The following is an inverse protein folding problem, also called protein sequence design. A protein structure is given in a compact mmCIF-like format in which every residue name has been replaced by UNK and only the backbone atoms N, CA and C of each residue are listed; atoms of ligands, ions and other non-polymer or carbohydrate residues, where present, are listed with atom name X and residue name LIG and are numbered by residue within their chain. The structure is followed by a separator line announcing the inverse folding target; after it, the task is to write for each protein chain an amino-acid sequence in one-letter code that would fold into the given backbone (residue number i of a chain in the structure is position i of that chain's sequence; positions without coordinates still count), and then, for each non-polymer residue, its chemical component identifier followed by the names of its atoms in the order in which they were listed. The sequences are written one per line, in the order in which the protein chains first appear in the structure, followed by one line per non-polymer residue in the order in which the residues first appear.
data_IF_481613771722
#
_entry.id   IF_481613771722
#
_cell.length_a   1.000
_cell.length_b   1.000
_cell.length_c   1.000
_cell.angle_alpha   90.00
_cell.angle_beta   90.00
_cell.angle_gamma   90.00
#
_symmetry.space_group_name_H-M   'P 1'
#
loop_
_entity.id
_entity.type
_entity.pdbx_description
1 polymer ?
#
# COMPACT_ATOMS: atom_id res chain seq x y z
N UNK A 1 -4.79 34.42 -65.89
CA UNK A 1 -2.85 34.92 -66.10
C UNK A 1 -2.02 34.05 -64.73
N UNK A 2 -1.27 33.09 -65.34
CA UNK A 2 -0.77 31.77 -64.35
C UNK A 2 0.72 32.47 -64.05
N UNK A 3 0.93 32.17 -63.36
CA UNK A 3 1.98 32.16 -62.18
C UNK A 3 2.66 30.78 -61.55
N UNK A 4 3.36 30.07 -62.61
CA UNK A 4 3.89 29.23 -62.19
C UNK A 4 5.00 29.19 -61.52
N UNK A 5 5.12 28.35 -59.75
CA UNK A 5 6.64 28.56 -59.16
C UNK A 5 7.20 27.33 -59.59
N UNK A 6 8.81 27.27 -60.22
CA UNK A 6 9.23 25.54 -60.39
C UNK A 6 9.86 25.62 -58.68
N UNK A 7 9.69 24.94 -58.40
CA UNK A 7 10.85 24.30 -57.51
C UNK A 7 11.65 23.18 -58.13
N UNK A 8 13.39 24.10 -58.12
CA UNK A 8 14.43 22.95 -58.30
C UNK A 8 14.64 21.86 -57.64
N UNK A 9 14.81 20.64 -58.20
CA UNK A 9 15.26 19.26 -57.52
C UNK A 9 16.85 19.63 -57.05
N UNK A 10 17.08 19.30 -56.63
CA UNK A 10 18.70 18.80 -56.13
C UNK A 10 19.08 17.33 -55.71
N UNK A 11 19.44 16.53 -56.78
CA UNK A 11 19.92 15.61 -56.94
C UNK A 11 21.66 15.88 -55.81
N UNK A 12 21.80 14.68 -54.99
CA UNK A 12 22.78 14.76 -53.87
C UNK A 12 22.75 13.08 -53.71
N UNK A 13 23.04 12.15 -54.87
CA UNK A 13 23.71 10.95 -54.41
C UNK A 13 25.36 10.88 -53.91
N UNK A 14 25.50 10.39 -52.79
CA UNK A 14 26.16 9.93 -52.37
C UNK A 14 26.29 8.61 -51.45
N UNK A 15 26.89 7.71 -52.13
CA UNK A 15 27.05 6.56 -51.69
C UNK A 15 27.73 6.07 -50.10
N UNK A 16 26.86 5.19 -49.37
CA UNK A 16 27.76 5.21 -48.26
C UNK A 16 28.39 3.67 -48.17
N UNK A 17 29.32 3.53 -48.55
CA UNK A 17 30.07 2.28 -48.44
C UNK A 17 30.48 1.72 -46.78
N UNK A 18 29.86 0.29 -47.27
CA UNK A 18 29.64 -0.47 -45.99
C UNK A 18 31.11 -0.98 -45.60
N UNK A 19 31.84 -0.42 -44.64
CA UNK A 19 32.94 -0.17 -44.06
C UNK A 19 32.75 -1.52 -42.76
N UNK A 20 33.17 -2.49 -42.70
CA UNK A 20 33.30 -3.68 -42.03
C UNK A 20 33.66 -2.90 -40.43
N UNK A 21 32.49 -3.64 -39.58
CA UNK A 21 32.70 -3.04 -38.42
C UNK A 21 33.07 -4.41 -37.69
N UNK A 22 34.42 -4.61 -36.74
CA UNK A 22 35.18 -5.72 -35.65
C UNK A 22 33.75 -5.86 -35.16
N UNK A 23 33.54 -7.41 -34.88
CA UNK A 23 32.78 -7.67 -33.83
C UNK A 23 33.48 -7.56 -32.07
N UNK A 24 32.82 -6.44 -31.90
CA UNK A 24 33.65 -6.35 -30.57
C UNK A 24 32.86 -7.49 -29.63
N UNK A 25 34.15 -7.87 -29.24
CA UNK A 25 33.83 -9.22 -28.05
C UNK A 25 32.95 -8.76 -27.06
N UNK A 26 32.17 -9.75 -26.22
CA UNK A 26 31.69 -9.73 -25.23
C UNK A 26 32.20 -9.06 -23.42
N UNK A 27 32.80 -8.32 -23.93
CA UNK A 27 32.90 -7.20 -22.63
C UNK A 27 32.14 -7.64 -21.45
N UNK A 28 32.32 -8.79 -20.51
CA UNK A 28 31.69 -8.61 -19.08
C UNK A 28 31.62 -7.53 -18.10
N UNK A 29 30.71 -6.56 -18.65
CA UNK A 29 30.30 -6.03 -18.04
C UNK A 29 29.86 -6.41 -16.55
N UNK A 30 30.90 -6.42 -15.59
CA UNK A 30 30.88 -6.19 -13.86
C UNK A 30 30.17 -5.18 -13.60
N UNK A 31 29.05 -5.33 -13.52
CA UNK A 31 27.95 -4.04 -12.54
C UNK A 31 28.49 -4.24 -11.27
N UNK A 32 29.72 -3.96 -10.84
CA UNK A 32 30.27 -3.56 -8.79
C UNK A 32 30.25 -2.02 -8.71
N UNK A 33 28.68 -1.62 -8.68
CA UNK A 33 28.04 -0.33 -8.04
C UNK A 33 28.29 -1.14 -6.49
N UNK A 34 29.04 -0.98 -5.56
CA UNK A 34 28.74 -1.18 -4.46
C UNK A 34 27.54 -0.15 -3.96
N UNK A 35 26.62 -0.72 -3.83
CA UNK A 35 25.62 0.25 -2.65
C UNK A 35 25.70 -0.72 -0.86
N UNK A 36 26.71 0.36 -0.56
CA UNK A 36 26.97 -0.22 0.97
C UNK A 36 25.84 -0.13 1.75
N UNK A 37 24.76 -1.06 0.92
CA UNK A 37 23.81 -1.66 1.81
C UNK A 37 23.89 -2.77 2.70
N UNK A 38 24.22 -2.89 3.88
CA UNK A 38 25.08 -4.00 4.79
C UNK A 38 24.07 -4.88 4.25
N UNK A 39 24.25 -6.12 4.12
CA UNK A 39 23.55 -7.19 3.77
C UNK A 39 22.55 -7.51 4.67
N UNK A 40 21.09 -7.58 4.54
CA UNK A 40 20.40 -7.71 5.62
C UNK A 40 20.57 -9.44 5.61
N UNK A 41 20.94 -10.31 7.09
CA UNK A 41 22.05 -11.08 7.46
C UNK A 41 20.54 -12.15 6.65
N UNK A 42 20.88 -13.47 6.09
CA UNK A 42 19.78 -14.42 5.93
C UNK A 42 19.31 -14.75 7.06
N UNK A 43 19.72 -14.95 8.12
CA UNK A 43 19.81 -15.42 9.49
C UNK A 43 18.58 -14.06 10.24
N UNK A 44 18.52 -13.03 9.64
CA UNK A 44 17.64 -12.27 10.06
C UNK A 44 16.20 -12.36 9.28
N UNK A 45 16.18 -12.23 8.19
CA UNK A 45 15.13 -11.89 7.45
C UNK A 45 14.54 -13.78 7.30
N UNK A 46 14.89 -14.86 8.09
CA UNK A 46 14.70 -16.07 8.10
C UNK A 46 14.00 -16.39 9.22
N UNK A 47 14.54 -15.34 10.57
CA UNK A 47 14.08 -14.99 11.78
C UNK A 47 12.61 -14.44 12.03
N UNK A 48 12.49 -13.30 10.50
CA UNK A 48 11.09 -12.73 10.78
C UNK A 48 10.02 -13.57 9.89
N UNK A 49 10.63 -14.33 9.06
CA UNK A 49 9.78 -15.03 8.16
C UNK A 49 8.83 -16.31 9.10
N UNK A 50 10.26 -16.78 10.06
CA UNK A 50 9.57 -17.52 10.67
C UNK A 50 8.63 -17.41 12.32
N UNK A 51 9.24 -15.95 12.47
CA UNK A 51 7.95 -15.67 13.66
C UNK A 51 7.27 -14.95 13.34
N UNK A 52 6.72 -15.01 11.74
CA UNK A 52 5.92 -14.40 11.50
C UNK A 52 4.54 -15.99 10.42
N UNK A 53 5.63 -16.70 10.35
CA UNK A 53 4.62 -18.06 9.61
C UNK A 53 4.55 -19.17 11.06
N UNK A 54 4.32 -18.75 12.18
CA UNK A 54 4.16 -19.06 13.48
C UNK A 54 2.41 -18.80 13.33
N UNK A 55 1.48 -19.99 13.03
CA UNK A 55 -0.04 -19.80 13.70
C UNK A 55 -0.34 -19.00 14.35
N UNK A 56 0.01 -18.73 15.54
CA UNK A 56 -0.61 -18.18 16.60
C UNK A 56 -0.04 -16.41 16.70
N UNK A 57 1.34 -16.33 16.39
CA UNK A 57 1.79 -14.98 16.06
C UNK A 57 1.20 -14.26 14.66
N UNK A 58 1.18 -15.42 13.65
CA UNK A 58 0.10 -14.69 12.61
C UNK A 58 -0.86 -13.84 12.86
N UNK A 59 -2.01 -15.05 13.49
CA UNK A 59 -3.00 -14.25 14.52
C UNK A 59 -3.00 -12.87 15.24
N UNK A 60 -2.14 -13.13 16.12
CA UNK A 60 -2.30 -11.81 16.52
C UNK A 60 -1.37 -10.58 15.73
N UNK A 61 -0.46 -10.50 14.84
CA UNK A 61 -0.33 -9.85 13.81
C UNK A 61 -1.08 -9.25 12.95
N UNK A 62 -1.88 -9.74 12.16
CA UNK A 62 -3.10 -9.64 11.55
C UNK A 62 -3.90 -8.76 12.23
N UNK A 63 -4.45 -9.51 13.61
CA UNK A 63 -5.76 -9.17 14.53
C UNK A 63 -5.07 -7.35 14.35
N UNK A 64 -3.65 -6.84 14.55
CA UNK A 64 -3.16 -5.68 14.69
C UNK A 64 -3.34 -5.06 13.51
N UNK A 65 -3.45 -5.11 11.91
CA UNK A 65 -3.21 -4.82 10.70
C UNK A 65 -4.63 -3.71 10.93
N UNK A 66 -5.48 -3.80 11.85
CA UNK A 66 -6.60 -2.42 12.05
C UNK A 66 -6.08 -1.26 12.45
N UNK A 67 -4.60 -1.28 12.84
CA UNK A 67 -4.40 -0.34 12.96
C UNK A 67 -4.85 0.34 14.71
N UNK A 68 -5.35 -0.70 15.73
CA UNK A 68 -5.13 -0.37 16.94
C UNK A 68 -4.97 -1.34 17.56
N UNK A 69 -4.19 -0.39 18.84
CA UNK A 69 -3.47 -1.68 19.59
C UNK A 69 -4.74 -2.27 20.44
N UNK A 70 -3.87 -2.92 21.12
CA UNK A 70 -4.64 -4.47 21.89
C UNK A 70 -3.60 -4.93 23.00
N UNK A 71 -4.37 -5.45 24.33
CA UNK A 71 -3.86 -5.64 25.60
C UNK A 71 -3.29 -7.50 24.83
N UNK A 72 -1.96 -7.72 25.83
CA UNK A 72 -1.75 -9.29 25.65
C UNK A 72 -2.95 -10.26 25.75
N UNK A 73 -3.58 -9.84 27.31
CA UNK A 73 -5.12 -10.77 27.00
C UNK A 73 -6.05 -10.47 25.80
N UNK A 74 -6.14 -9.65 24.98
CA UNK A 74 -6.92 -9.98 23.55
C UNK A 74 -6.73 -10.33 22.54
N UNK A 75 -5.50 -10.37 22.54
CA UNK A 75 -4.39 -11.04 21.27
C UNK A 75 -4.14 -12.69 21.69
N UNK A 76 -4.03 -12.97 23.38
CA UNK A 76 -4.17 -14.40 23.34
C UNK A 76 -5.45 -15.19 23.21
N UNK A 77 -6.29 -14.06 23.53
CA UNK A 77 -8.00 -14.64 22.74
C UNK A 77 -8.29 -14.84 21.33
N UNK A 78 -7.97 -13.63 20.45
CA UNK A 78 -7.16 -13.87 19.01
C UNK A 78 -6.74 -15.14 18.62
N UNK A 79 -5.46 -15.25 19.12
CA UNK A 79 -4.70 -16.64 18.77
C UNK A 79 -4.74 -17.45 19.25
N UNK A 80 -5.92 -17.90 20.04
CA UNK A 80 -6.18 -19.08 20.89
C UNK A 80 -5.08 -19.77 21.74
N UNK A 81 -4.82 -18.84 22.08
CA UNK A 81 -3.21 -19.99 23.07
C UNK A 81 -3.66 -18.83 24.32
N UNK A 82 -2.86 -19.64 25.72
CA UNK A 82 -3.03 -19.20 27.10
C UNK A 82 -2.62 -18.01 27.33
N UNK A 83 -2.55 -16.93 28.21
CA UNK A 83 -1.60 -15.75 28.42
C UNK A 83 -0.24 -15.96 28.63
N UNK A 84 0.16 -17.03 29.19
CA UNK A 84 1.75 -17.23 29.40
C UNK A 84 2.11 -17.49 28.02
N UNK A 85 1.51 -18.17 26.69
CA UNK A 85 1.70 -18.04 25.76
C UNK A 85 2.18 -17.40 24.86
N UNK A 86 0.66 -16.72 24.97
CA UNK A 86 0.84 -15.31 24.01
C UNK A 86 1.81 -14.54 24.92
N UNK A 87 2.57 -13.98 26.07
CA UNK A 87 3.33 -13.38 26.31
C UNK A 87 4.76 -13.82 25.63
N UNK A 88 4.85 -15.35 25.70
CA UNK A 88 5.81 -15.54 25.19
C UNK A 88 6.03 -15.06 23.44
N UNK A 89 5.04 -15.31 22.69
CA UNK A 89 4.76 -15.08 21.55
C UNK A 89 4.95 -13.44 20.96
N UNK A 90 4.46 -12.74 21.95
CA UNK A 90 4.70 -10.91 21.86
C UNK A 90 6.10 -10.64 22.38
N UNK A 91 6.92 -11.38 23.51
CA UNK A 91 8.49 -11.26 23.44
C UNK A 91 9.21 -11.49 22.22
N UNK A 92 8.73 -12.49 21.41
CA UNK A 92 9.94 -13.12 20.28
C UNK A 92 9.20 -11.36 19.57
N UNK A 93 7.97 -11.63 19.30
CA UNK A 93 7.58 -10.51 18.08
C UNK A 93 8.13 -9.05 18.46
N UNK A 94 8.02 -8.47 19.85
CA UNK A 94 8.84 -7.64 20.12
C UNK A 94 10.31 -7.44 20.06
N UNK A 95 10.78 -8.35 20.02
CA UNK A 95 12.58 -8.62 20.05
C UNK A 95 12.69 -8.47 18.35
N UNK A 96 11.82 -8.89 17.44
CA UNK A 96 12.35 -8.83 16.67
C UNK A 96 11.61 -7.84 15.69
N UNK A 97 11.28 -6.58 16.28
CA UNK A 97 10.53 -5.06 16.12
C UNK A 97 9.24 -5.06 15.05
N UNK A 98 8.63 -6.34 15.63
CA UNK A 98 7.39 -6.22 14.75
C UNK A 98 6.26 -5.79 15.01
N UNK A 99 6.25 -6.10 16.98
CA UNK A 99 5.00 -5.00 17.89
C UNK A 99 6.26 -4.27 18.42
N UNK A 100 5.61 -2.93 18.61
CA UNK A 100 6.20 -2.07 19.49
C UNK A 100 4.90 -2.58 21.18
N UNK A 101 5.39 -2.13 22.01
CA UNK A 101 4.69 -1.90 23.44
C UNK A 101 4.45 -0.53 23.93
N UNK A 102 3.10 0.06 24.43
CA UNK A 102 3.30 1.35 25.25
C UNK A 102 2.42 0.99 26.60
N UNK A 103 3.17 1.75 27.87
CA UNK A 103 2.00 1.27 29.31
C UNK A 103 1.27 2.51 29.22
N UNK A 104 0.33 1.97 29.74
CA UNK A 104 -1.17 3.22 30.20
C UNK A 104 -1.68 2.24 31.33
N UNK A 105 -1.30 3.59 32.46
CA UNK A 105 -1.75 2.97 33.61
C UNK A 105 -0.61 1.63 34.06
N UNK A 106 -1.51 0.53 34.66
CA UNK A 106 -1.43 -1.21 34.63
C UNK A 106 -1.53 -1.85 33.30
N UNK A 107 -2.07 -1.40 32.07
CA UNK A 107 -2.04 -1.80 31.07
C UNK A 107 -0.64 -1.86 29.87
N UNK A 108 -0.67 -3.29 29.25
CA UNK A 108 0.33 -2.93 28.20
C UNK A 108 -0.22 -3.26 26.75
N UNK A 109 -0.54 -2.37 26.12
CA UNK A 109 -1.20 -2.23 24.56
C UNK A 109 -0.07 -2.45 23.42
N UNK A 110 -0.17 -3.12 22.86
CA UNK A 110 0.56 -3.89 21.51
C UNK A 110 0.34 -3.20 20.01
N UNK A 111 0.82 -3.06 19.28
CA UNK A 111 0.67 -2.44 18.12
C UNK A 111 2.04 -2.71 16.95
N UNK A 112 1.53 -2.88 15.87
CA UNK A 112 2.40 -2.87 14.54
C UNK A 112 3.40 -2.26 15.33
N UNK A 113 4.72 -2.38 14.84
CA UNK A 113 5.97 -1.18 14.86
C UNK A 113 6.20 -0.56 13.80
N UNK A 114 5.59 -0.69 12.64
CA UNK A 114 5.25 0.86 11.74
C UNK A 114 4.86 0.02 10.15
N UNK A 115 4.77 1.07 9.32
CA UNK A 115 4.43 0.76 8.40
C UNK A 115 4.55 -0.20 7.18
N UNK A 116 6.51 -0.88 7.55
CA UNK A 116 6.95 -1.77 6.91
C UNK A 116 6.18 -2.84 7.36
N UNK A 117 6.08 -3.57 8.14
CA UNK A 117 5.33 -4.47 9.19
C UNK A 117 4.19 -4.74 8.56
N UNK A 118 3.04 -4.00 8.57
CA UNK A 118 2.05 -3.71 7.86
C UNK A 118 1.93 -4.14 6.53
N UNK A 119 2.57 -3.31 5.59
CA UNK A 119 2.87 -3.80 4.05
C UNK A 119 3.39 -5.14 4.07
N UNK A 120 4.49 -5.99 4.69
CA UNK A 120 4.87 -7.04 4.69
C UNK A 120 3.78 -7.95 4.62
N UNK A 121 3.00 -7.70 6.06
CA UNK A 121 1.84 -9.00 6.15
C UNK A 121 0.88 -8.46 5.09
N UNK A 122 0.62 -7.65 4.44
CA UNK A 122 -0.89 -7.23 3.02
C UNK A 122 0.04 -8.18 2.05
N UNK A 123 1.42 -8.37 2.16
CA UNK A 123 2.16 -8.90 0.91
C UNK A 123 2.00 -10.44 0.73
N UNK A 124 2.16 -10.93 2.16
CA UNK A 124 1.78 -12.13 2.27
C UNK A 124 0.48 -13.24 1.96
N UNK A 125 -0.13 -11.47 2.43
CA UNK A 125 -1.64 -12.13 2.48
C UNK A 125 -2.22 -12.25 0.95
N UNK A 126 -1.39 -11.28 -0.11
CA UNK A 126 -1.75 -11.39 -1.24
C UNK A 126 -0.69 -12.76 -2.33
N UNK A 127 0.40 -13.23 -1.34
CA UNK A 127 0.60 -14.40 -1.94
C UNK A 127 0.08 -15.32 -1.36
N UNK A 128 -0.65 -15.73 -0.18
CA UNK A 128 -1.42 -16.71 0.30
C UNK A 128 -2.77 -16.95 -0.39
N UNK A 129 -3.20 -16.13 -1.45
CA UNK A 129 -4.58 -15.99 -1.97
C UNK A 129 -4.03 -16.52 -3.71
N UNK A 130 -2.96 -16.55 -3.64
CA UNK A 130 -2.60 -17.54 -5.44
C UNK A 130 -2.60 -18.86 -5.84
N UNK A 131 -3.62 -19.32 -4.94
CA UNK A 131 -3.90 -20.99 -5.65
C UNK A 131 -4.84 -20.60 -6.65
N UNK A 132 -4.18 -21.47 -7.57
CA UNK A 132 -4.60 -21.71 -9.46
C UNK A 132 -6.18 -21.88 -9.35
N UNK A 133 -6.94 -22.38 -9.06
CA UNK A 133 -7.39 -22.61 -8.88
C UNK A 133 -8.68 -21.48 -8.60
N UNK A 134 -9.74 -21.36 -9.24
CA UNK A 134 -10.85 -19.96 -9.35
C UNK A 134 -10.71 -19.95 -7.97
N UNK A 135 -10.60 -18.52 -7.74
CA UNK A 135 -10.64 -17.78 -6.50
C UNK A 135 -12.35 -17.98 -6.03
N UNK A 136 -12.64 -18.28 -5.21
CA UNK A 136 -13.89 -18.26 -4.43
C UNK A 136 -12.95 -17.64 -3.19
N UNK A 137 -13.29 -16.50 -3.10
CA UNK A 137 -12.88 -15.78 -1.64
C UNK A 137 -13.29 -16.63 -0.27
N UNK A 138 -12.44 -17.23 0.37
CA UNK A 138 -12.81 -17.79 1.79
C UNK A 138 -13.26 -16.49 2.54
N UNK A 139 -13.20 -14.88 2.05
CA UNK A 139 -13.61 -13.74 2.90
C UNK A 139 -14.70 -13.49 3.36
N UNK A 140 -15.12 -13.29 4.14
CA UNK A 140 -16.57 -12.54 5.08
C UNK A 140 -16.90 -11.69 3.78
N UNK A 141 -18.37 -11.61 3.26
CA UNK A 141 -18.12 -10.63 2.26
C UNK A 141 -18.19 -9.08 2.91
N UNK A 142 -18.69 -9.24 4.43
CA UNK A 142 -18.23 -7.54 4.93
C UNK A 142 -16.69 -7.40 4.91
N UNK A 143 -15.63 -7.84 5.16
CA UNK A 143 -14.23 -7.43 4.92
C UNK A 143 -13.98 -7.35 3.33
N UNK A 144 -14.52 -8.00 2.51
CA UNK A 144 -14.11 -7.89 1.63
C UNK A 144 -14.60 -6.28 0.60
N UNK A 145 -16.15 -6.65 1.05
CA UNK A 145 -16.74 -4.68 0.96
C UNK A 145 -16.27 -3.91 1.42
N UNK A 146 -15.66 -3.58 2.82
CA UNK A 146 -15.23 -2.52 2.50
C UNK A 146 -14.25 -2.97 4.41
N UNK A 147 -12.78 -2.55 4.54
CA UNK A 147 -12.37 -3.04 5.68
C UNK A 147 -10.84 -2.09 6.00
N UNK A 148 -10.24 -1.93 7.00
CA UNK A 148 -8.96 -1.20 7.63
C UNK A 148 -8.30 -1.80 7.07
N UNK A 149 -6.61 -1.24 6.16
CA UNK A 149 -5.50 -1.91 5.90
C UNK A 149 -4.98 -0.69 6.60
N UNK A 150 -4.44 -1.29 8.00
CA UNK A 150 -3.45 -0.77 8.96
C UNK A 150 -4.53 0.23 8.96
N UNK A 151 -4.11 1.48 8.50
CA UNK A 151 -5.25 3.11 8.55
C UNK A 151 -5.45 3.69 7.26
N UNK A 152 -5.65 2.67 6.43
CA UNK A 152 -6.19 3.52 5.40
C UNK A 152 -7.41 2.45 4.36
N UNK A 153 -8.29 2.83 3.89
CA UNK A 153 -9.79 2.00 3.37
C UNK A 153 -9.24 1.04 2.14
N UNK A 154 -9.48 -0.15 2.46
CA UNK A 154 -9.06 -1.19 1.92
C UNK A 154 -10.71 -2.14 1.24
N UNK A 155 -10.38 -3.42 0.54
CA UNK A 155 -11.68 -4.28 -0.02
C UNK A 155 -11.99 -3.21 -1.16
N UNK A 156 -13.71 -3.91 -1.72
CA UNK A 156 -13.95 -3.04 -2.59
C UNK A 156 -13.96 -1.27 -2.88
N UNK A 157 -14.23 -1.39 -1.46
CA UNK A 157 -14.89 0.35 -1.73
C UNK A 157 -13.63 1.41 -1.80
N UNK A 158 -12.08 0.47 -0.99
CA UNK A 158 -10.82 0.97 -1.31
C UNK A 158 -10.13 1.27 -2.69
N UNK A 159 -10.35 0.13 -3.44
CA UNK A 159 -10.20 -0.32 -4.64
C UNK A 159 -10.92 0.75 -5.91
N UNK A 160 -12.31 0.89 -5.65
CA UNK A 160 -13.11 2.07 -6.31
C UNK A 160 -12.64 3.14 -6.10
N UNK A 161 -12.70 3.56 -4.61
CA UNK A 161 -12.01 5.46 -4.66
C UNK A 161 -10.58 5.21 -5.37
N UNK A 162 -9.57 4.33 -5.55
CA UNK A 162 -8.37 4.36 -5.65
C UNK A 162 -8.36 4.32 -7.70
N UNK A 163 -9.23 3.63 -8.10
CA UNK A 163 -9.85 3.71 -9.25
C UNK A 163 -10.21 4.55 -10.13
N UNK A 164 -11.51 5.42 -8.76
CA UNK A 164 -12.16 6.70 -9.39
C UNK A 164 -11.11 7.97 -9.06
N UNK A 165 -10.44 8.06 -8.13
CA UNK A 165 -9.23 9.46 -8.50
C UNK A 165 -8.29 8.96 -9.62
N UNK A 166 -8.06 7.91 -9.59
CA UNK A 166 -7.17 7.83 -11.09
C UNK A 166 -7.86 8.44 -12.28
N UNK A 167 -9.56 8.12 -12.71
CA UNK A 167 -10.44 8.57 -13.83
C UNK A 167 -10.33 9.64 -13.75
N UNK A 168 -10.81 10.95 -11.94
CA UNK A 168 -10.91 11.95 -12.39
C UNK A 168 -9.49 12.57 -12.40
N UNK A 169 -8.34 12.07 -12.55
CA UNK A 169 -7.27 12.73 -13.03
C UNK A 169 -6.58 13.32 -12.03
N UNK A 170 -6.71 13.16 -10.57
CA UNK A 170 -6.59 13.48 -9.07
C UNK A 170 -5.10 12.88 -8.37
N UNK A 171 -4.78 11.68 -8.92
CA UNK A 171 -3.15 11.38 -8.74
C UNK A 171 -2.67 11.14 -9.92
N UNK A 172 -1.00 11.31 -9.51
CA UNK A 172 -0.23 11.73 -10.33
C UNK A 172 0.57 10.49 -10.32
N UNK A 173 1.89 10.13 -11.09
CA UNK A 173 2.66 8.88 -10.53
C UNK A 173 3.87 10.25 -10.17
N UNK A 174 4.31 10.05 -8.90
CA UNK A 174 5.81 10.38 -8.81
C UNK A 174 7.22 9.67 -9.53
N UNK A 175 7.47 9.72 -10.48
CA UNK A 175 8.84 8.92 -10.96
C UNK A 175 10.13 10.14 -10.50
N UNK A 176 10.52 9.40 -9.11
CA UNK A 176 11.63 10.22 -8.60
C UNK A 176 12.91 9.42 -9.44
N UNK A 177 13.60 9.94 -10.26
CA UNK A 177 14.67 9.76 -11.36
C UNK A 177 15.95 8.68 -10.58
N UNK A 178 16.20 8.48 -9.52
CA UNK A 178 17.11 8.15 -8.79
C UNK A 178 16.74 6.83 -7.41
N UNK A 179 15.77 6.54 -7.56
CA UNK A 179 15.95 5.35 -7.03
C UNK A 179 15.29 3.64 -7.31
N UNK A 180 15.26 3.02 -7.48
CA UNK A 180 15.28 1.47 -7.36
C UNK A 180 13.57 1.36 -7.47
N UNK A 181 13.51 0.13 -8.15
CA UNK A 181 11.75 -0.35 -8.30
C UNK A 181 10.79 -0.39 -6.99
N UNK A 182 11.24 0.24 -6.08
CA UNK A 182 10.34 0.42 -4.68
C UNK A 182 9.73 1.54 -4.63
N UNK A 183 9.82 2.46 -5.37
CA UNK A 183 9.51 3.91 -4.72
C UNK A 183 7.91 4.55 -5.40
N UNK A 184 7.32 3.85 -6.35
CA UNK A 184 6.13 3.96 -6.65
C UNK A 184 5.22 4.78 -6.22
N UNK A 185 4.97 6.07 -5.84
CA UNK A 185 4.36 6.89 -5.03
C UNK A 185 3.51 7.66 -5.99
N UNK A 186 2.50 8.13 -5.62
CA UNK A 186 1.46 9.06 -6.48
C UNK A 186 1.60 10.08 -5.30
N UNK A 187 1.69 11.44 -6.10
CA UNK A 187 0.99 12.94 -5.88
C UNK A 187 -0.11 13.54 -6.11
N UNK A 188 -0.58 14.12 -5.64
CA UNK A 188 -1.77 14.83 -6.14
C UNK A 188 -1.59 16.41 -7.05
N UNK A 189 -2.51 15.93 -8.53
CA UNK A 189 -2.77 17.10 -9.66
C UNK A 189 -3.25 18.03 -8.72
N UNK A 190 -3.48 19.13 -9.31
CA UNK A 190 -3.55 20.19 -8.52
C UNK A 190 -5.40 19.99 -8.76
N UNK A 191 -6.28 19.49 -9.44
CA UNK A 191 -7.42 19.25 -9.68
C UNK A 191 -7.44 18.71 -8.08
N UNK A 192 -6.76 17.44 -8.03
CA UNK A 192 -6.71 16.52 -6.92
C UNK A 192 -6.47 17.53 -5.43
N UNK A 193 -5.34 17.89 -5.25
CA UNK A 193 -5.24 18.80 -4.41
C UNK A 193 -6.62 19.50 -3.57
N UNK A 194 -7.08 20.48 -4.75
CA UNK A 194 -8.43 21.50 -4.68
C UNK A 194 -9.49 20.67 -4.16
N UNK A 195 -9.95 19.03 -4.77
CA UNK A 195 -10.71 18.42 -4.42
C UNK A 195 -11.00 18.23 -3.36
N UNK A 196 -9.72 17.86 -2.91
CA UNK A 196 -9.96 16.77 -1.39
C UNK A 196 -9.27 17.90 -0.22
N UNK A 197 -8.99 19.41 -0.62
CA UNK A 197 -9.15 20.20 0.39
C UNK A 197 -10.49 20.66 0.64
N UNK A 198 -11.54 20.71 -0.61
CA UNK A 198 -13.17 21.02 -0.62
C UNK A 198 -13.61 20.05 0.11
N UNK A 199 -13.02 18.53 0.34
CA UNK A 199 -13.70 17.50 1.19
C UNK A 199 -12.99 17.74 2.73
N UNK A 200 -12.48 18.83 2.79
CA UNK A 200 -11.78 18.48 4.29
C UNK A 200 -10.80 18.14 4.76
N UNK A 201 -9.89 17.58 3.85
CA UNK A 201 -8.72 17.16 3.74
C UNK A 201 -7.25 18.34 3.75
N UNK A 202 -6.51 17.91 4.58
CA UNK A 202 -5.25 19.32 5.10
C UNK A 202 -4.78 18.13 4.56
N UNK A 203 -4.31 18.33 3.22
CA UNK A 203 -3.80 17.90 1.98
C UNK A 203 -1.85 18.77 2.69
N UNK A 204 -1.94 19.78 3.01
CA UNK A 204 -0.69 20.42 2.93
C UNK A 204 0.23 19.48 4.45
N UNK A 205 -1.04 19.11 5.69
CA UNK A 205 -0.34 18.78 6.95
C UNK A 205 0.00 17.58 6.84
N UNK A 206 -0.62 16.78 5.65
CA UNK A 206 -0.64 15.01 5.32
C UNK A 206 0.98 15.20 4.74
N UNK A 207 1.09 16.37 3.73
CA UNK A 207 2.55 15.96 3.29
C UNK A 207 3.69 16.26 4.18
N UNK A 208 3.00 17.03 5.13
CA UNK A 208 4.96 17.46 6.48
C UNK A 208 4.83 16.52 6.91
N UNK A 209 4.21 15.49 7.33
CA UNK A 209 4.33 13.86 7.99
C UNK A 209 5.84 13.19 7.84
N UNK A 210 6.43 12.60 8.56
CA UNK A 210 7.33 11.75 8.44
C UNK A 210 7.40 10.23 7.88
N UNK A 211 6.09 10.06 6.61
CA UNK A 211 5.62 8.85 5.93
C UNK A 211 5.36 9.35 4.58
N UNK A 212 5.55 7.96 4.13
CA UNK A 212 4.57 8.66 2.55
C UNK A 212 3.70 8.85 2.41
N UNK A 213 3.64 9.98 1.29
CA UNK A 213 2.40 10.90 1.21
C UNK A 213 0.97 9.62 0.68
N UNK A 214 1.19 9.70 -0.18
CA UNK A 214 0.54 8.19 -0.96
C UNK A 214 1.14 7.20 -1.65
N UNK A 215 0.53 5.90 -1.88
CA UNK A 215 1.34 5.07 -3.25
C UNK A 215 -0.20 3.90 -2.96
N UNK A 216 0.56 2.99 -3.87
CA UNK A 216 -0.33 1.97 -4.18
C UNK A 216 -0.16 0.73 -3.29
N UNK A 217 -1.31 0.68 -2.34
CA UNK A 217 -1.55 -0.54 -1.65
C UNK A 217 -2.08 -2.02 -2.22
N UNK A 218 -1.61 -3.21 -2.69
CA UNK A 218 -2.14 -3.72 -3.25
C UNK A 218 -3.05 -5.02 -2.18
N UNK A 219 -4.74 -4.85 -2.75
CA UNK A 219 -5.72 -5.38 -1.90
C UNK A 219 -5.33 -6.92 -2.16
N UNK A 220 -5.18 -7.74 -1.02
CA UNK A 220 -5.48 -8.75 -0.78
C UNK A 220 -6.35 -9.88 -1.18
N UNK A 221 -7.89 -8.81 -1.81
CA UNK A 221 -8.72 -9.64 -1.53
C UNK A 221 -9.08 -9.36 -3.04
N UNK A 222 -9.35 -7.84 -3.35
CA UNK A 222 -9.37 -7.65 -4.60
C UNK A 222 -8.15 -7.79 -5.95
N UNK A 223 -6.64 -7.92 -5.61
CA UNK A 223 -5.87 -7.97 -6.22
C UNK A 223 -5.29 -6.92 -7.02
N UNK A 224 -5.67 -5.80 -6.89
CA UNK A 224 -5.82 -4.38 -7.13
C UNK A 224 -5.58 -3.22 -5.86
N UNK A 225 -4.61 -2.35 -6.11
CA UNK A 225 -4.22 -1.42 -5.56
C UNK A 225 -5.34 -0.72 -5.22
N UNK A 226 -5.24 0.15 -3.54
CA UNK A 226 -6.36 0.96 -2.86
C UNK A 226 -5.16 2.34 -2.28
N UNK A 227 -5.72 3.36 -1.81
CA UNK A 227 -5.00 4.13 -1.42
C UNK A 227 -4.31 4.03 -0.16
N UNK A 228 -2.91 4.06 -0.16
CA UNK A 228 -1.83 3.72 1.12
C UNK A 228 -1.14 5.60 1.73
N UNK A 229 -0.52 5.55 2.44
CA UNK A 229 -0.16 6.30 3.09
C UNK A 229 -0.70 7.57 3.59
N UNK A 230 -0.26 8.85 4.10
CA UNK A 230 -0.92 10.27 4.99
C UNK A 230 -2.08 10.38 4.05
N UNK A 231 -2.14 10.45 2.87
CA UNK A 231 -3.00 10.82 1.99
C UNK A 231 -4.19 9.87 2.63
N UNK A 232 -4.49 8.18 1.97
CA UNK A 232 -5.05 7.14 2.68
C UNK A 232 -5.87 7.09 3.99
N UNK A 233 -4.81 7.07 5.08
CA UNK A 233 -5.03 7.72 6.06
C UNK A 233 -5.88 8.88 6.78
N UNK A 234 -5.61 9.71 6.26
CA UNK A 234 -6.88 11.55 6.06
C UNK A 234 -7.80 10.93 5.72
N UNK A 235 -8.14 10.29 4.62
CA UNK A 235 -9.63 9.72 3.31
C UNK A 235 -10.30 9.22 4.76
N UNK A 236 -9.50 7.53 5.28
CA UNK A 236 -10.48 7.25 6.39
C UNK A 236 -10.74 7.81 7.73
N UNK A 237 -9.88 8.50 7.76
CA UNK A 237 -9.98 9.81 9.15
C UNK A 237 -11.57 10.60 8.96
N UNK A 238 -11.20 11.51 7.73
CA UNK A 238 -12.44 12.37 6.95
C UNK A 238 -13.74 11.25 6.98
N UNK A 239 -13.80 10.05 6.58
CA UNK A 239 -14.88 9.26 6.39
C UNK A 239 -15.42 8.44 8.05
N UNK A 240 -14.42 8.31 8.55
CA UNK A 240 -15.07 7.91 9.96
C UNK A 240 -15.41 9.56 10.45
N UNK A 241 -14.77 10.52 10.92
CA UNK A 241 -15.53 11.97 11.57
C UNK A 241 -17.01 12.18 10.88
N UNK A 242 -16.85 11.97 9.67
CA UNK A 242 -18.39 12.54 8.71
C UNK A 242 -19.16 11.19 8.92
N UNK A 243 -18.78 9.95 9.52
CA UNK A 243 -19.86 9.06 9.63
C UNK A 243 -20.31 8.15 8.15
N UNK A 244 -19.44 8.76 7.16
CA UNK A 244 -19.63 7.73 5.92
C UNK A 244 -19.58 5.81 5.60
N UNK A 245 -18.24 5.89 7.31
CA UNK A 245 -17.93 4.84 7.54
C UNK A 245 -18.04 4.52 8.82
N UNK A 246 -18.83 3.39 9.69
CA UNK A 246 -18.39 3.04 10.69
C UNK A 246 -17.38 1.95 10.65
N UNK A 247 -16.70 1.83 11.85
CA UNK A 247 -15.36 0.59 12.13
C UNK A 247 -16.06 -0.33 13.21
N UNK A 248 -16.04 -1.36 12.92
CA UNK A 248 -16.62 -2.59 13.59
C UNK A 248 -15.09 -2.45 15.32
N UNK A 249 -15.88 -2.68 16.37
CA UNK A 249 -15.00 -2.75 17.64
C UNK A 249 -14.10 -3.96 17.83
N UNK A 250 -14.45 -5.22 17.12
CA UNK A 250 -14.01 -6.00 16.80
C UNK A 250 -13.28 -6.97 15.37
N UNK A 251 -13.19 -6.09 14.61
CA UNK A 251 -12.91 -6.36 13.50
C UNK A 251 -12.17 -4.80 12.80
N UNK A 252 -11.63 -5.77 11.60
CA UNK A 252 -11.23 -4.15 10.78
C UNK A 252 -12.72 -4.09 9.35
N UNK A 253 -13.49 -4.95 9.84
CA UNK A 253 -14.50 -3.84 8.73
C UNK A 253 -14.77 -2.39 8.87
N UNK A 254 -15.23 -2.30 7.67
CA UNK A 254 -16.10 -1.28 7.75
C UNK A 254 -17.19 -0.79 7.10
N UNK A 255 -18.25 -0.62 7.81
CA UNK A 255 -19.60 -0.65 7.46
C UNK A 255 -19.83 0.80 6.71
N UNK A 256 -20.30 0.60 5.25
CA UNK A 256 -20.75 2.06 4.61
C UNK A 256 -22.18 2.24 5.51
N UNK A 257 -22.40 3.49 5.78
CA UNK A 257 -23.40 3.72 6.05
C UNK A 257 -24.68 4.26 5.06
N UNK A 258 -25.49 4.53 4.81
CA UNK A 258 -26.52 5.31 4.10
C UNK A 258 -26.22 6.78 3.77
N UNK A 259 -25.68 7.09 4.86
CA UNK A 259 -24.98 8.61 4.43
C UNK A 259 -23.99 8.25 3.67
N UNK A 260 -23.00 7.91 4.17
CA UNK A 260 -21.53 7.06 3.21
C UNK A 260 -21.94 6.79 1.80
N UNK A 261 -23.10 6.20 1.49
CA UNK A 261 -23.60 5.56 0.64
C UNK A 261 -23.78 6.96 -0.73
N UNK A 262 -24.83 7.68 0.09
CA UNK A 262 -25.06 8.76 -0.62
C UNK A 262 -23.81 9.67 -1.04
N UNK A 263 -22.87 9.92 -0.24
CA UNK A 263 -21.99 10.92 -0.18
C UNK A 263 -20.60 10.19 -1.21
N UNK A 264 -20.42 9.01 -1.29
CA UNK A 264 -19.78 7.98 -2.17
C UNK A 264 -20.39 8.59 -3.64
N UNK A 265 -21.58 8.09 -3.89
CA UNK A 265 -22.63 8.75 -5.02
C UNK A 265 -22.13 10.18 -5.67
N UNK A 266 -22.26 11.43 -4.73
CA UNK A 266 -22.62 12.16 -5.14
C UNK A 266 -21.31 13.13 -5.26
N UNK A 267 -20.02 12.85 -4.34
CA UNK A 267 -18.78 13.42 -4.63
C UNK A 267 -17.83 12.53 -5.55
N UNK A 268 -18.30 11.48 -5.36
CA UNK A 268 -17.12 10.52 -6.53
C UNK A 268 -17.82 9.66 -7.71
N UNK A 269 -19.12 9.56 -7.42
CA UNK A 269 -19.55 9.07 -8.59
C UNK A 269 -19.72 7.11 -8.30
N UNK A 270 -19.63 7.07 -7.15
CA UNK A 270 -19.44 5.49 -6.90
C UNK A 270 -20.71 4.78 -6.19
N UNK A 271 -21.64 3.62 -6.65
CA UNK A 271 -22.12 2.80 -6.01
C UNK A 271 -21.72 2.07 -5.31
N UNK A 272 -21.83 1.67 -3.96
CA UNK A 272 -20.82 0.80 -2.43
C UNK A 272 -22.32 0.18 -1.76
#
# INVERSE_FOLDING_TARGET
MASRRVIRAVDGSRGCTLGNMPVAEHEHFAYHQSMDVEPVSEATASGIAAAIGEPARAHMLYCLLDGRARTSTELAVVADVTASTASVHLQRLKTLRLVKVFAQGKHRYYSLEGDNVAAALEALSVLAGESRAAFVPSTPNRLRAARTCYDHIAGTLGVSLHERFHTLGWLSFCSTSHSTASNNGYDLTQSGTRALAALGIDVESARRLRRRFAYPCVDWSERKPHLGGALGAALLKLALKNKWVLQDLDSRVLSVTSLGRREMMTRFGLHV
#
